data_IF_673034840845
#
_entry.id   IF_673034840845
#
_cell.length_a   1.000
_cell.length_b   1.000
_cell.length_c   1.000
_cell.angle_alpha   90.00
_cell.angle_beta   90.00
_cell.angle_gamma   90.00
#
_symmetry.space_group_name_H-M   'P 1'
#
loop_
_entity.id
_entity.type
_entity.pdbx_description
1 polymer ?
#
# COMPACT_ATOMS: atom_id res chain seq x y z
N UNK A 1 1.97 -4.48 5.24
CA UNK A 1 1.70 -4.29 3.70
C UNK A 1 1.36 -6.12 2.92
N UNK A 2 1.45 -6.77 3.53
CA UNK A 2 1.28 -8.16 2.87
C UNK A 2 0.02 -8.72 2.47
N UNK A 3 -0.41 -8.63 4.51
CA UNK A 3 -2.11 -9.55 4.14
C UNK A 3 -3.04 -8.19 3.59
N UNK A 4 -2.99 -6.94 4.10
CA UNK A 4 -3.63 -5.80 3.60
C UNK A 4 -3.56 -5.75 2.05
N UNK A 5 -2.33 -5.32 1.40
CA UNK A 5 -2.76 -5.65 -0.08
C UNK A 5 -2.93 -6.88 -0.93
N UNK A 6 -3.22 -8.37 -0.25
CA UNK A 6 -3.61 -9.05 -1.09
C UNK A 6 -5.17 -8.99 -0.49
N UNK A 7 -5.43 -9.41 0.38
CA UNK A 7 -6.88 -8.20 0.87
C UNK A 7 -7.63 -7.43 -0.25
N UNK A 8 -7.08 -6.10 -0.45
CA UNK A 8 -7.61 -5.76 -1.28
C UNK A 8 -7.20 -5.47 -2.92
N UNK A 9 -6.33 -6.40 -3.02
CA UNK A 9 -6.14 -7.24 -4.53
C UNK A 9 -7.11 -8.14 -4.84
N UNK A 10 -7.54 -8.91 -4.05
CA UNK A 10 -8.29 -10.24 -3.79
C UNK A 10 -9.91 -10.21 -3.96
N UNK A 11 -10.08 -9.16 -2.84
CA UNK A 11 -11.35 -9.01 -2.35
C UNK A 11 -11.80 -7.01 -2.10
N UNK A 12 -11.41 -6.79 -3.33
CA UNK A 12 -12.02 -5.33 -3.16
C UNK A 12 -13.22 -4.70 -2.52
N UNK A 13 -13.41 -3.68 -1.73
CA UNK A 13 -14.39 -3.68 -0.99
C UNK A 13 -15.90 -3.48 -2.21
N UNK A 14 -17.27 -3.97 -1.93
CA UNK A 14 -18.19 -4.10 -2.87
C UNK A 14 -18.98 -2.80 -2.99
N UNK A 15 -18.56 -2.02 -1.99
CA UNK A 15 -19.46 -0.69 -2.09
C UNK A 15 -18.31 0.36 -1.65
N UNK A 16 -18.83 1.25 -2.62
CA UNK A 16 -17.55 2.57 -2.66
C UNK A 16 -17.95 3.29 -1.30
N UNK A 17 -17.30 3.39 -0.16
CA UNK A 17 -17.47 3.54 0.84
C UNK A 17 -16.64 4.77 1.56
N UNK A 18 -16.93 5.82 2.45
CA UNK A 18 -15.84 6.82 3.39
C UNK A 18 -15.14 6.20 4.00
N UNK A 19 -15.04 5.09 4.96
CA UNK A 19 -14.39 4.44 6.04
C UNK A 19 -13.21 3.28 5.55
N UNK A 20 -13.05 2.54 4.21
CA UNK A 20 -12.41 1.58 4.22
C UNK A 20 -12.16 1.59 2.82
N UNK A 21 -10.36 1.63 2.40
CA UNK A 21 -10.09 1.56 1.39
C UNK A 21 -9.37 2.54 0.75
N UNK A 22 -9.33 2.39 -0.48
CA UNK A 22 -8.12 3.81 -1.17
C UNK A 22 -9.43 4.53 -1.84
N UNK A 23 -9.24 5.59 -0.93
CA UNK A 23 -10.07 6.66 -1.10
C UNK A 23 -9.37 8.14 -1.93
N UNK A 24 -9.27 7.97 -2.87
CA UNK A 24 -9.18 9.00 -3.74
C UNK A 24 -10.40 9.87 -4.33
N UNK A 25 -10.07 10.98 -4.59
CA UNK A 25 -11.67 11.40 -5.71
C UNK A 25 -11.44 10.57 -6.79
N UNK A 26 -10.81 10.29 -7.53
CA UNK A 26 -10.40 9.36 -9.02
C UNK A 26 -10.58 7.98 -8.47
N UNK A 27 -10.57 7.51 -7.51
CA UNK A 27 -11.11 6.06 -7.22
C UNK A 27 -12.08 5.93 -6.83
N UNK A 28 -12.92 7.02 -6.74
CA UNK A 28 -13.85 6.92 -5.98
C UNK A 28 -15.32 7.58 -6.88
N UNK A 29 -15.07 7.60 -7.98
CA UNK A 29 -16.00 7.72 -9.04
C UNK A 29 -17.11 6.72 -9.35
N UNK A 30 -16.58 5.64 -9.79
CA UNK A 30 -17.78 4.50 -10.16
C UNK A 30 -16.89 3.57 -9.43
N UNK A 31 -17.43 2.26 -9.63
CA UNK A 31 -17.15 1.22 -8.92
C UNK A 31 -16.16 0.69 -9.98
N UNK A 32 -15.89 0.94 -11.08
CA UNK A 32 -14.87 0.46 -11.87
C UNK A 32 -13.52 0.87 -11.70
N UNK A 33 -13.61 2.34 -11.43
CA UNK A 33 -12.66 3.09 -10.89
C UNK A 33 -11.65 2.57 -9.24
N UNK A 34 -12.96 2.09 -8.79
CA UNK A 34 -12.71 1.97 -7.59
C UNK A 34 -11.77 0.48 -7.13
N UNK A 35 -12.36 -0.55 -8.07
CA UNK A 35 -12.01 -2.02 -8.54
C UNK A 35 -10.98 -2.09 -9.09
N UNK A 36 -10.45 -0.97 -9.83
CA UNK A 36 -9.08 -0.83 -10.74
C UNK A 36 -7.79 -0.38 -9.42
N UNK A 37 -8.17 0.55 -8.57
CA UNK A 37 -7.58 1.70 -7.76
C UNK A 37 -7.05 0.43 -6.70
N UNK A 38 -7.89 -0.60 -5.90
CA UNK A 38 -7.63 -1.28 -4.97
C UNK A 38 -7.00 -2.53 -5.13
N UNK A 39 -7.08 -3.06 -6.83
CA UNK A 39 -6.45 -3.94 -7.54
C UNK A 39 -4.73 -3.87 -7.66
N UNK A 40 -4.77 -2.32 -8.19
CA UNK A 40 -3.03 -1.89 -8.71
C UNK A 40 -2.57 -1.35 -7.46
N UNK A 41 -3.23 -0.93 -6.49
CA UNK A 41 -2.82 -0.75 -5.11
C UNK A 41 -2.05 -2.29 -4.24
N UNK A 42 -3.19 -2.73 -4.13
CA UNK A 42 -3.24 -3.98 -3.60
C UNK A 42 -1.75 -5.22 -4.43
N UNK A 43 -2.16 -4.97 -5.70
CA UNK A 43 -0.62 -6.05 -5.89
C UNK A 43 0.54 -5.22 -5.74
N UNK A 44 0.58 -4.30 -5.93
CA UNK A 44 2.04 -3.24 -5.62
C UNK A 44 2.41 -3.68 -3.88
N UNK A 45 1.14 -3.19 -3.52
CA UNK A 45 1.17 -3.47 -1.69
C UNK A 45 1.98 -4.75 -1.69
N UNK A 46 1.59 -6.36 -2.07
CA UNK A 46 1.31 -7.63 -2.12
C UNK A 46 3.18 -7.74 -2.36
N UNK A 47 3.79 -7.31 -3.93
CA UNK A 47 5.44 -7.51 -4.02
C UNK A 47 6.03 -6.68 -3.26
N UNK A 48 5.73 -5.18 -3.29
CA UNK A 48 6.61 -4.41 -1.93
C UNK A 48 6.87 -5.01 -0.72
N UNK A 49 5.47 -5.69 -0.11
CA UNK A 49 5.73 -6.62 1.18
C UNK A 49 6.80 -7.55 1.36
N UNK A 50 6.34 -8.13 0.36
CA UNK A 50 7.73 -9.11 0.08
C UNK A 50 8.54 -8.71 0.45
N UNK A 51 9.33 -8.12 -0.57
CA UNK A 51 10.43 -7.74 -1.36
C UNK A 51 11.28 -6.72 0.13
N UNK A 52 10.70 -6.12 0.84
CA UNK A 52 10.63 -4.94 2.00
C UNK A 52 10.76 -6.47 3.60
N UNK A 53 10.42 -7.49 3.50
CA UNK A 53 10.38 -8.24 4.25
C UNK A 53 11.53 -9.25 4.77
N UNK A 54 12.16 -9.44 3.62
CA UNK A 54 13.39 -10.17 3.88
C UNK A 54 14.64 -9.11 4.59
N UNK A 55 15.09 -7.62 4.07
CA UNK A 55 15.33 -6.42 4.79
C UNK A 55 15.05 -6.37 5.76
N UNK A 56 14.10 -6.04 6.24
CA UNK A 56 13.15 -5.93 7.57
C UNK A 56 14.17 -7.33 8.82
N UNK A 57 13.38 -8.81 8.43
CA UNK A 57 14.25 -9.55 9.21
C UNK A 57 15.95 -9.62 8.85
N UNK A 58 16.26 -9.33 8.14
CA UNK A 58 17.89 -9.00 8.08
C UNK A 58 19.06 -8.23 9.16
N UNK A 59 17.88 -6.51 8.74
CA UNK A 59 18.10 -5.84 9.92
C UNK A 59 18.19 -5.98 11.63
N UNK A 60 17.01 -6.96 11.61
CA UNK A 60 16.72 -7.58 13.08
C UNK A 60 17.73 -8.38 13.66
N UNK A 61 18.29 -9.28 13.09
CA UNK A 61 19.29 -10.19 13.48
C UNK A 61 20.74 -9.98 14.30
N UNK A 62 21.63 -8.34 14.04
CA UNK A 62 22.58 -8.11 14.59
C UNK A 62 21.92 -7.30 15.63
N UNK A 63 20.77 -7.08 15.84
CA UNK A 63 20.41 -6.45 17.17
C UNK A 63 19.53 -6.97 18.27
N UNK A 64 19.76 -8.38 18.06
CA UNK A 64 19.29 -9.66 18.89
C UNK A 64 20.58 -9.22 19.82
N UNK A 65 20.04 -9.34 21.46
CA UNK A 65 20.26 -9.40 22.27
C UNK A 65 21.37 -8.14 22.57
N UNK A 66 20.81 -6.89 21.95
CA UNK A 66 20.74 -5.53 22.61
C UNK A 66 20.21 -4.99 23.72
N UNK A 67 20.36 -4.04 24.05
CA UNK A 67 19.56 -3.02 24.80
C UNK A 67 18.49 -2.33 24.31
N UNK A 68 17.34 -2.31 25.12
CA UNK A 68 16.12 -1.96 24.81
C UNK A 68 16.11 -0.72 23.69
N UNK A 69 16.51 0.66 23.89
CA UNK A 69 16.54 1.67 23.36
C UNK A 69 17.45 1.37 22.28
N UNK A 70 18.35 0.62 22.06
CA UNK A 70 19.05 0.11 20.86
C UNK A 70 17.89 -0.48 19.81
N UNK A 71 17.08 -1.46 20.13
CA UNK A 71 15.85 -2.20 19.36
C UNK A 71 14.88 -1.04 19.64
N UNK A 72 14.51 -0.44 20.06
CA UNK A 72 13.59 0.87 20.09
C UNK A 72 13.30 1.44 18.77
N UNK A 73 15.31 2.70 18.59
CA UNK A 73 15.40 2.72 17.80
C UNK A 73 15.49 2.65 16.27
N UNK A 74 15.86 1.26 16.16
CA UNK A 74 15.59 0.51 15.29
C UNK A 74 14.82 0.26 14.58
N UNK A 75 13.66 -0.24 15.82
CA UNK A 75 12.07 -0.29 15.23
C UNK A 75 11.43 0.94 14.92
N UNK A 76 11.73 2.23 14.89
CA UNK A 76 11.32 3.22 14.49
C UNK A 76 11.93 3.67 13.05
N UNK A 77 13.24 3.50 13.03
CA UNK A 77 13.57 3.42 11.59
C UNK A 77 12.93 2.73 10.70
N UNK A 78 12.91 1.37 10.78
CA UNK A 78 12.03 0.64 10.05
C UNK A 78 10.79 1.02 9.55
N UNK A 79 9.93 1.54 10.89
CA UNK A 79 8.27 1.44 10.89
C UNK A 79 8.52 2.96 9.75
N UNK A 80 9.58 4.10 10.01
CA UNK A 80 9.37 5.22 9.11
C UNK A 80 9.52 5.44 7.61
N UNK A 81 10.67 4.20 6.80
CA UNK A 81 10.71 3.88 6.11
C UNK A 81 9.68 2.91 5.34
N UNK A 82 8.73 2.07 5.87
CA UNK A 82 7.76 1.44 5.29
C UNK A 82 6.40 2.30 5.38
N UNK A 83 6.40 3.50 6.73
CA UNK A 83 5.36 4.03 6.21
C UNK A 83 5.21 4.82 4.93
N UNK A 84 6.81 5.73 4.89
CA UNK A 84 7.04 6.41 3.69
C UNK A 84 6.90 5.44 2.29
N UNK A 85 7.07 3.88 2.73
CA UNK A 85 6.97 3.09 1.31
C UNK A 85 5.76 3.06 1.06
N UNK A 86 4.64 2.78 1.87
CA UNK A 86 3.00 3.62 2.09
C UNK A 86 2.60 4.17 1.62
N UNK A 87 3.10 5.55 1.78
CA UNK A 87 2.52 6.75 0.80
C UNK A 87 3.16 7.33 -0.23
N UNK A 88 4.35 6.67 -0.73
CA UNK A 88 5.05 6.83 -1.79
C UNK A 88 4.32 5.78 -2.67
N UNK A 89 3.14 4.64 -2.42
CA UNK A 89 2.76 3.90 -3.42
C UNK A 89 1.48 4.56 -3.60
N UNK A 90 1.19 5.67 -3.37
CA UNK A 90 -0.21 6.92 -3.60
C UNK A 90 0.47 7.08 -4.90
N UNK A 91 1.10 7.64 -5.25
CA UNK A 91 1.28 8.86 -6.34
C UNK A 91 1.20 7.58 -7.86
N UNK A 92 1.96 6.18 -7.72
CA UNK A 92 1.68 5.19 -9.03
C UNK A 92 1.03 4.99 -9.41
N UNK A 93 -0.63 4.81 -8.17
CA UNK A 93 -1.72 4.37 -8.59
C UNK A 93 -2.23 4.99 -9.17
N UNK A 94 -2.22 6.58 -8.21
CA UNK A 94 -2.76 7.82 -9.19
C UNK A 94 -2.70 8.18 -10.38
N UNK A 95 -1.09 8.27 -10.95
CA UNK A 95 -0.92 8.02 -12.27
C UNK A 95 -1.04 7.05 -12.83
N UNK A 96 -1.46 5.59 -12.71
CA UNK A 96 -2.14 4.27 -13.38
C UNK A 96 -3.91 4.92 -13.73
N UNK A 97 -4.57 5.32 -12.11
CA UNK A 97 -5.80 5.92 -12.78
C UNK A 97 -5.88 7.01 -13.81
N UNK A 98 -5.35 8.07 -13.85
CA UNK A 98 -4.95 9.09 -14.06
C UNK A 98 -4.98 8.81 -16.07
N UNK A 99 -4.06 7.34 -16.15
CA UNK A 99 -3.58 6.98 -17.73
C UNK A 99 -4.72 5.78 -17.98
N UNK A 100 -5.35 5.54 -17.49
CA UNK A 100 -6.62 4.65 -17.62
C UNK A 100 -8.08 4.88 -17.94
N UNK A 101 -8.37 5.91 -17.34
CA UNK A 101 -9.60 6.91 -16.67
C UNK A 101 -9.43 8.24 -17.16
N UNK A 102 -11.07 8.89 -17.90
CA UNK A 102 -11.27 10.53 -17.96
C UNK A 102 -11.88 11.18 -16.43
N UNK A 103 -11.91 11.97 -16.39
CA UNK A 103 -12.38 12.91 -14.82
C UNK A 103 -13.80 11.76 -14.46
N UNK A 104 -14.85 11.56 -15.42
CA UNK A 104 -15.82 11.46 -15.17
C UNK A 104 -15.98 9.57 -14.90
N UNK A 105 -14.82 9.07 -14.98
CA UNK A 105 -14.93 7.62 -14.55
C UNK A 105 -14.71 6.71 -15.71
N UNK A 106 -14.65 7.60 -16.94
CA UNK A 106 -15.05 6.52 -18.47
C UNK A 106 -13.57 5.94 -18.46
N UNK A 107 -13.89 4.62 -19.44
CA UNK A 107 -12.18 4.32 -20.01
C UNK A 107 -11.69 4.84 -21.15
N UNK A 108 -10.22 5.27 -20.97
CA UNK A 108 -9.96 6.21 -21.98
C UNK A 108 -9.66 5.03 -23.19
#
# INVERSE_FOLDING_TARGET
>A
MIGVGRWMWKHPPKEINAFLGYRTPRSMVNMDTWNFAHHHCGKRWWIIGWILLLPTVAIHIPFYGKGEDAIGWMCIGVLVVQCTVLIASIFPTERALKKTFREDGTRR
#
